data_IF_641758998117
#
_entry.id   IF_641758998117
#
_cell.length_a   1.000
_cell.length_b   1.000
_cell.length_c   1.000
_cell.angle_alpha   90.00
_cell.angle_beta   90.00
_cell.angle_gamma   90.00
#
_symmetry.space_group_name_H-M   'P 1'
#
loop_
_entity.id
_entity.type
_entity.pdbx_description
1 polymer ?
#
# COMPACT_ATOMS: atom_id res chain seq x y z
N UNK A 1 29.32 -8.39 -20.52
CA UNK A 1 28.21 -8.05 -19.46
C UNK A 1 28.29 -6.96 -19.38
N UNK A 2 26.68 -6.30 -19.45
CA UNK A 2 26.06 -5.21 -19.29
C UNK A 2 25.59 -4.58 -17.88
N UNK A 3 26.26 -3.90 -17.47
CA UNK A 3 25.98 -3.62 -16.32
C UNK A 3 25.08 -2.60 -16.37
N UNK A 4 24.09 -2.19 -15.63
CA UNK A 4 22.96 -0.86 -15.57
C UNK A 4 23.97 0.02 -15.36
N UNK A 5 23.78 1.13 -16.01
CA UNK A 5 23.91 2.57 -15.49
C UNK A 5 23.53 3.26 -14.25
N UNK A 6 24.20 3.84 -13.18
CA UNK A 6 23.81 4.42 -12.08
C UNK A 6 22.44 4.84 -12.15
N UNK A 7 22.34 5.67 -13.38
CA UNK A 7 21.10 6.46 -13.16
C UNK A 7 19.71 5.73 -13.60
N UNK A 8 19.89 4.54 -14.16
CA UNK A 8 19.13 3.81 -14.10
C UNK A 8 18.75 3.00 -13.08
N UNK A 9 19.49 2.29 -12.09
CA UNK A 9 19.51 1.89 -10.88
C UNK A 9 18.50 2.92 -9.94
N UNK A 10 19.14 4.42 -10.13
CA UNK A 10 18.61 5.27 -9.30
C UNK A 10 17.09 5.98 -9.57
N UNK A 11 16.49 5.75 -11.16
CA UNK A 11 15.39 5.59 -11.65
C UNK A 11 14.21 4.30 -10.91
N UNK A 12 15.08 2.96 -10.69
CA UNK A 12 14.26 1.70 -9.83
C UNK A 12 14.20 2.46 -8.48
N UNK A 13 14.51 3.52 -7.83
CA UNK A 13 14.51 3.29 -6.88
C UNK A 13 15.43 2.30 -5.55
N UNK A 14 16.78 1.75 -6.41
CA UNK A 14 17.40 1.03 -5.65
C UNK A 14 18.84 1.83 -5.12
N UNK A 15 19.07 1.39 -3.86
CA UNK A 15 20.44 2.25 -3.66
C UNK A 15 21.46 0.91 -4.91
N UNK A 16 23.04 1.72 -4.61
CA UNK A 16 24.12 1.10 -4.95
C UNK A 16 24.27 -0.14 -4.26
N UNK A 17 23.79 -0.58 -2.66
CA UNK A 17 23.83 -1.49 -1.84
C UNK A 17 23.33 -2.77 -2.86
N UNK A 18 21.63 -2.30 -2.34
CA UNK A 18 20.55 -2.91 -2.75
C UNK A 18 21.18 -4.10 -4.45
N UNK A 19 21.37 -2.62 -5.33
CA UNK A 19 21.71 -3.44 -6.39
C UNK A 19 22.83 -4.51 -6.49
N UNK A 20 23.50 -4.37 -5.42
CA UNK A 20 25.07 -5.45 -4.93
C UNK A 20 24.40 -6.67 -4.73
N UNK A 21 23.25 -6.16 -3.46
CA UNK A 21 22.96 -7.74 -3.08
C UNK A 21 22.10 -8.28 -4.50
N UNK A 22 21.90 -7.66 -4.93
CA UNK A 22 20.67 -8.04 -6.13
C UNK A 22 21.61 -9.23 -7.19
N UNK A 23 22.97 -8.62 -7.44
CA UNK A 23 23.62 -9.27 -8.20
C UNK A 23 24.18 -10.59 -7.28
N UNK A 24 24.80 -10.55 -5.96
CA UNK A 24 25.05 -11.27 -5.29
C UNK A 24 24.13 -12.55 -5.30
N UNK A 25 22.70 -11.89 -5.08
CA UNK A 25 21.63 -13.11 -5.24
C UNK A 25 21.94 -13.98 -6.40
N UNK A 26 21.65 -13.28 -7.64
CA UNK A 26 21.57 -14.40 -8.92
C UNK A 26 22.82 -14.77 -9.13
N UNK A 27 23.93 -14.10 -8.44
CA UNK A 27 25.06 -14.68 -9.00
C UNK A 27 25.78 -14.00 -10.53
N UNK A 28 24.69 -13.32 -10.95
CA UNK A 28 25.06 -12.44 -12.19
C UNK A 28 24.33 -10.82 -12.15
N UNK A 29 24.50 -9.70 -13.10
CA UNK A 29 23.38 -8.65 -13.39
C UNK A 29 22.46 -9.25 -13.59
N UNK A 30 21.30 -8.38 -13.05
CA UNK A 30 19.91 -8.96 -13.44
C UNK A 30 19.80 -8.05 -15.23
N UNK A 31 18.26 -8.93 -15.13
CA UNK A 31 18.01 -8.31 -16.84
C UNK A 31 17.08 -7.07 -16.46
N UNK A 32 16.53 -6.12 -17.65
CA UNK A 32 15.91 -5.07 -17.31
C UNK A 32 14.57 -5.43 -16.35
N UNK A 33 14.05 -6.53 -16.93
CA UNK A 33 12.70 -6.99 -16.37
C UNK A 33 12.91 -7.52 -14.57
N UNK A 34 13.98 -8.13 -14.54
CA UNK A 34 14.41 -8.58 -12.96
C UNK A 34 15.05 -7.48 -12.16
N UNK A 35 15.56 -6.56 -12.64
CA UNK A 35 15.36 -5.24 -12.22
C UNK A 35 14.50 -4.51 -12.14
N UNK A 36 13.44 -4.54 -12.35
CA UNK A 36 11.96 -3.70 -12.58
C UNK A 36 11.18 -4.63 -11.28
N UNK A 37 11.29 -6.23 -11.28
CA UNK A 37 10.75 -6.82 -10.36
C UNK A 37 11.11 -6.31 -8.52
N UNK A 38 12.39 -6.73 -8.76
CA UNK A 38 13.29 -5.66 -7.70
C UNK A 38 13.16 -4.56 -6.96
N UNK A 39 12.85 -3.22 -7.70
CA UNK A 39 12.47 -2.60 -7.71
C UNK A 39 11.14 -2.64 -7.08
N UNK A 40 10.34 -3.02 -7.55
CA UNK A 40 8.80 -2.99 -6.83
C UNK A 40 8.86 -3.92 -5.55
N UNK A 41 9.46 -5.27 -5.44
CA UNK A 41 9.28 -6.11 -4.45
C UNK A 41 9.95 -5.23 -3.21
N UNK A 42 11.26 -4.76 -3.08
CA UNK A 42 12.05 -3.96 -2.34
C UNK A 42 11.65 -2.78 -1.86
N UNK A 43 10.28 -2.08 -2.39
CA UNK A 43 10.36 -0.69 -2.67
C UNK A 43 9.48 -0.80 -1.09
N UNK A 44 9.71 0.59 -0.47
CA UNK A 44 8.98 0.72 1.00
C UNK A 44 7.75 0.05 1.15
N UNK A 45 6.83 0.14 -0.15
CA UNK A 45 5.82 -0.35 0.02
C UNK A 45 5.07 -1.55 -0.04
N UNK A 46 6.07 -2.17 -0.43
CA UNK A 46 5.96 -3.95 -0.39
C UNK A 46 6.71 -4.83 0.69
N UNK A 47 7.87 -4.04 1.14
CA UNK A 47 8.99 -4.89 1.83
C UNK A 47 8.94 -4.16 3.32
N UNK A 48 8.34 -2.73 3.58
CA UNK A 48 8.44 -2.08 4.58
C UNK A 48 9.34 -1.75 4.95
N UNK A 49 10.23 -1.55 3.79
CA UNK A 49 12.22 -2.08 4.68
C UNK A 49 12.01 -1.05 5.96
N UNK A 50 12.16 0.48 5.74
CA UNK A 50 12.57 1.28 6.46
C UNK A 50 11.11 1.60 7.82
N UNK A 51 10.25 1.51 7.73
CA UNK A 51 9.12 1.25 8.11
C UNK A 51 8.13 0.70 9.14
N UNK A 52 9.48 -0.72 8.92
CA UNK A 52 8.72 -1.96 9.54
C UNK A 52 9.55 -1.80 10.79
N UNK A 53 10.33 -0.75 11.67
CA UNK A 53 11.12 -0.67 13.10
C UNK A 53 10.27 0.06 13.48
N UNK A 54 9.56 0.85 13.01
CA UNK A 54 8.63 2.00 14.46
C UNK A 54 6.99 1.52 13.92
N UNK A 55 6.51 0.46 12.89
CA UNK A 55 5.19 -0.22 12.95
C UNK A 55 5.27 -1.29 14.29
N UNK A 56 6.39 -2.05 13.85
CA UNK A 56 6.83 -2.55 15.69
C UNK A 56 6.61 -1.98 17.13
N UNK A 57 6.74 -0.89 16.76
CA UNK A 57 6.30 0.09 18.12
C UNK A 57 4.92 0.28 18.38
N UNK A 58 4.10 0.08 17.41
CA UNK A 58 2.84 0.19 17.71
C UNK A 58 1.96 -1.01 18.63
N UNK A 59 1.25 -0.42 19.69
CA UNK A 59 0.60 -1.38 20.37
C UNK A 59 -0.32 -2.13 19.80
N UNK A 60 -0.14 -3.65 19.63
CA UNK A 60 -1.02 -4.20 18.72
C UNK A 60 -1.51 -5.37 19.66
N UNK A 61 -1.53 -4.95 21.11
CA UNK A 61 -2.07 -6.25 21.78
C UNK A 61 -3.00 -5.12 23.04
N UNK A 62 -3.59 -5.51 23.74
CA UNK A 62 -4.49 -4.92 24.86
C UNK A 62 -5.81 -5.32 25.15
N UNK A 63 -6.87 -4.95 26.54
CA UNK A 63 -7.60 -5.74 26.96
C UNK A 63 -8.96 -5.72 25.62
N UNK A 64 -9.03 -4.35 24.86
CA UNK A 64 -10.23 -4.47 23.62
C UNK A 64 -9.54 -4.90 22.62
N UNK A 65 -8.19 -5.38 22.09
CA UNK A 65 -8.05 -5.94 20.98
C UNK A 65 -8.44 -7.46 20.79
N UNK A 66 -9.17 -7.45 19.60
CA UNK A 66 -9.86 -9.37 20.03
C UNK A 66 -9.14 -9.63 18.83
N UNK A 67 -8.81 -9.41 17.49
CA UNK A 67 -7.69 -9.45 16.75
C UNK A 67 -6.81 -8.60 16.35
N UNK A 68 -5.11 -9.01 16.28
CA UNK A 68 -4.38 -7.94 16.53
C UNK A 68 -3.83 -8.63 14.74
N UNK A 69 -2.66 -8.08 14.19
CA UNK A 69 -1.93 -8.05 12.54
C UNK A 69 -1.55 -9.63 12.58
N UNK A 70 -1.91 -9.89 11.81
CA UNK A 70 -1.41 -11.74 11.23
C UNK A 70 -3.27 -11.83 10.34
N UNK A 71 -4.00 -11.13 10.62
CA UNK A 71 -4.87 -11.66 9.74
C UNK A 71 -5.37 -10.46 8.64
N UNK A 72 -6.64 -10.40 7.48
CA UNK A 72 -7.12 -9.35 6.98
C UNK A 72 -7.49 -8.29 7.39
N UNK A 73 -7.80 -7.92 8.82
CA UNK A 73 -8.81 -6.78 8.86
C UNK A 73 -8.25 -6.53 11.03
N UNK A 74 -8.16 -5.61 11.63
CA UNK A 74 -8.11 -5.68 12.99
C UNK A 74 -9.78 -5.66 13.61
N UNK A 75 -9.49 -6.22 14.49
CA UNK A 75 -10.67 -6.51 15.63
C UNK A 75 -10.77 -6.17 17.23
N UNK A 76 -11.74 -4.87 17.12
CA UNK A 76 -11.84 -4.44 18.87
C UNK A 76 -13.35 -4.63 19.61
N UNK A 77 -13.33 -4.89 20.78
CA UNK A 77 -14.15 -4.89 21.38
C UNK A 77 -14.66 -3.72 21.84
N UNK A 78 -16.00 -3.16 21.26
CA UNK A 78 -16.53 -1.92 21.99
C UNK A 78 -17.49 -2.00 22.97
N UNK A 79 -17.61 -3.04 23.62
CA UNK A 79 -18.31 -3.37 24.90
C UNK A 79 -19.82 -3.73 24.76
N UNK A 80 -20.54 -4.38 25.28
CA UNK A 80 -22.05 -5.01 25.02
C UNK A 80 -21.95 -6.21 24.33
N UNK A 81 -20.95 -6.99 23.80
CA UNK A 81 -21.00 -7.89 23.72
C UNK A 81 -21.10 -7.59 21.47
N UNK A 82 -20.38 -6.21 21.37
CA UNK A 82 -20.10 -5.91 20.01
C UNK A 82 -18.95 -5.55 19.80
N UNK A 83 -18.61 -5.94 18.56
CA UNK A 83 -16.98 -6.06 18.24
C UNK A 83 -17.01 -4.75 16.82
N UNK A 84 -15.98 -4.00 16.24
CA UNK A 84 -15.77 -3.06 15.47
C UNK A 84 -14.58 -3.61 14.33
N UNK A 85 -14.85 -4.32 13.42
CA UNK A 85 -13.84 -5.01 12.38
C UNK A 85 -13.26 -3.61 11.39
N UNK A 86 -12.15 -3.49 11.43
CA UNK A 86 -11.82 -2.28 10.38
C UNK A 86 -10.46 -2.68 9.79
N UNK A 87 -10.23 -2.11 8.66
CA UNK A 87 -8.99 -2.06 7.80
C UNK A 87 -8.44 -0.78 7.33
N UNK A 88 -7.27 -0.41 6.95
CA UNK A 88 -7.11 1.01 6.34
C UNK A 88 -5.86 0.44 5.83
N UNK A 89 -6.32 0.78 3.92
CA UNK A 89 -5.48 0.73 3.35
C UNK A 89 -4.83 2.21 2.68
N UNK A 90 -3.59 2.33 1.99
CA UNK A 90 -3.39 3.10 0.74
C UNK A 90 -3.41 2.54 -0.61
N UNK A 91 -4.52 3.28 -1.33
CA UNK A 91 -3.96 2.96 -2.82
C UNK A 91 -3.78 4.12 -3.23
N UNK A 92 -2.83 4.97 -3.23
CA UNK A 92 -2.36 5.94 -3.25
C UNK A 92 -1.28 5.96 -5.39
N UNK A 93 -0.61 4.71 -5.00
CA UNK A 93 -0.08 4.88 -6.85
C UNK A 93 -1.02 4.36 -7.77
N UNK A 94 -1.76 3.38 -7.52
CA UNK A 94 -2.79 2.90 -9.00
C UNK A 94 -3.70 4.20 -8.99
N UNK A 95 -4.19 4.69 -7.97
CA UNK A 95 -5.26 5.88 -8.11
C UNK A 95 -4.76 7.83 -8.73
N UNK A 96 -3.03 7.46 -8.77
CA UNK A 96 -2.52 8.08 -9.27
C UNK A 96 -2.39 7.94 -10.96
N UNK A 97 -2.38 7.06 -11.00
CA UNK A 97 -2.15 6.86 -12.59
C UNK A 97 -3.69 6.58 -13.16
N UNK A 98 -3.97 5.66 -12.96
CA UNK A 98 -5.75 5.46 -13.54
C UNK A 98 -6.93 5.80 -11.58
N UNK A 99 -7.45 7.24 -11.96
CA UNK A 99 -7.69 7.52 -10.33
C UNK A 99 -8.97 6.95 -10.14
N UNK A 100 -10.10 7.05 -11.12
CA UNK A 100 -11.24 5.78 -10.73
C UNK A 100 -11.07 4.09 -11.37
N UNK A 101 -10.72 3.46 -11.53
CA UNK A 101 -9.79 2.35 -11.06
C UNK A 101 -9.39 1.77 -10.39
N UNK A 102 -8.16 3.16 -9.50
CA UNK A 102 -7.64 2.70 -8.63
C UNK A 102 -8.08 3.02 -7.43
N UNK A 103 -8.99 3.98 -6.73
CA UNK A 103 -10.07 4.21 -5.95
C UNK A 103 -10.96 3.13 -5.84
N UNK A 104 -12.05 2.43 -7.14
CA UNK A 104 -12.66 1.87 -6.60
C UNK A 104 -12.49 0.46 -6.31
N UNK A 105 -10.88 0.00 -6.97
CA UNK A 105 -10.33 -1.35 -6.22
C UNK A 105 -9.64 -1.39 -5.42
N UNK A 106 -9.21 0.27 -4.68
CA UNK A 106 -9.17 0.60 -3.42
C UNK A 106 -10.21 0.06 -1.95
N UNK A 107 -11.31 0.82 -2.54
CA UNK A 107 -12.61 0.67 -1.44
C UNK A 107 -13.08 -0.72 -2.07
N UNK A 108 -13.28 -1.70 -3.06
CA UNK A 108 -13.58 -2.76 -2.83
C UNK A 108 -12.52 -4.02 -2.35
N UNK A 109 -11.29 -3.65 -2.30
CA UNK A 109 -10.17 -4.54 -1.44
C UNK A 109 -10.55 -4.25 -0.32
N UNK A 110 -10.90 -3.20 0.58
CA UNK A 110 -10.86 -3.30 2.02
C UNK A 110 -11.88 -3.58 2.21
N UNK A 111 -13.05 -3.19 1.52
CA UNK A 111 -14.77 -4.05 1.93
C UNK A 111 -14.35 -5.56 1.90
N UNK A 112 -13.31 -6.02 1.09
CA UNK A 112 -13.09 -7.91 1.24
C UNK A 112 -12.90 -8.32 2.25
N UNK A 113 -12.12 -7.56 2.25
CA UNK A 113 -11.17 -7.60 3.92
C UNK A 113 -11.67 -7.48 5.27
N UNK A 114 -12.87 -6.61 5.37
CA UNK A 114 -14.06 -6.72 6.18
C UNK A 114 -15.01 -8.34 5.84
N UNK A 115 -15.26 -8.51 5.32
CA UNK A 115 -16.51 -9.75 4.84
C UNK A 115 -15.42 -11.15 5.43
N UNK A 116 -14.07 -11.10 5.01
CA UNK A 116 -13.15 -12.21 5.06
C UNK A 116 -13.24 -12.22 7.07
N UNK A 117 -13.53 -11.36 7.52
CA UNK A 117 -13.39 -11.16 9.05
C UNK A 117 -14.81 -11.56 9.25
N UNK A 118 -15.65 -11.94 8.70
CA UNK A 118 -16.90 -12.49 8.80
C UNK A 118 -18.46 -11.10 9.29
N UNK A 119 -17.39 -9.85 9.25
CA UNK A 119 -18.84 -8.77 9.25
C UNK A 119 -19.06 -8.38 8.48
N UNK A 120 -19.74 -7.70 8.40
CA UNK A 120 -20.64 -6.59 7.29
C UNK A 120 -20.13 -4.79 7.40
N UNK A 121 -19.25 -4.48 6.35
CA UNK A 121 -18.88 -3.36 6.07
C UNK A 121 -20.45 -2.50 6.25
N UNK A 122 -20.10 -1.39 7.22
CA UNK A 122 -21.29 0.05 7.24
C UNK A 122 -20.87 1.06 7.22
N UNK A 123 -19.29 1.69 7.60
CA UNK A 123 -19.45 2.73 6.47
C UNK A 123 -18.09 2.78 6.30
N UNK A 124 -17.76 3.52 4.44
CA UNK A 124 -16.39 4.00 4.09
C UNK A 124 -15.71 5.23 4.22
N UNK A 125 -14.46 5.57 5.21
CA UNK A 125 -13.79 6.54 5.29
C UNK A 125 -12.32 6.69 4.63
N UNK A 126 -12.49 8.13 3.88
CA UNK A 126 -11.43 8.19 3.12
C UNK A 126 -10.27 9.69 4.25
N UNK A 127 -9.47 9.67 4.00
CA UNK A 127 -7.69 10.80 3.87
C UNK A 127 -7.95 11.48 2.91
N UNK A 128 -8.41 11.96 2.28
CA UNK A 128 -8.07 12.53 0.65
C UNK A 128 -6.94 13.63 0.96
N UNK A 129 -5.85 13.50 0.06
CA UNK A 129 -4.92 14.52 -0.18
C UNK A 129 -4.56 14.99 -1.77
N UNK A 130 -5.00 15.94 -2.16
CA UNK A 130 -4.67 15.96 -3.01
C UNK A 130 -3.69 18.10 -3.30
N UNK A 131 -3.44 17.92 -4.53
CA UNK A 131 -1.96 19.21 -4.93
C UNK A 131 -3.73 20.27 -5.12
N UNK A 132 -3.01 21.85 -5.57
CA UNK A 132 -3.85 22.96 -5.65
C UNK A 132 -5.02 22.55 -6.62
N UNK A 133 -6.28 23.02 -6.34
CA UNK A 133 -7.19 22.69 -7.46
C UNK A 133 -7.26 23.16 -8.63
N UNK A 134 -6.46 24.34 -8.85
CA UNK A 134 -6.26 25.12 -10.30
C UNK A 134 -5.70 24.51 -11.19
N UNK A 135 -4.34 23.75 -10.98
CA UNK A 135 -4.52 22.44 -11.87
C UNK A 135 -5.18 21.66 -12.36
N UNK A 136 -5.06 21.51 -13.57
CA UNK A 136 -5.80 20.71 -14.29
C UNK A 136 -5.58 19.36 -14.00
N UNK A 137 -4.58 18.97 -13.66
CA UNK A 137 -3.98 17.13 -13.66
C UNK A 137 -4.83 16.88 -11.96
N UNK A 138 -4.61 17.95 -10.91
CA UNK A 138 -5.00 17.13 -9.86
C UNK A 138 -6.61 17.68 -9.81
N UNK A 139 -7.15 18.35 -10.66
CA UNK A 139 -8.86 18.16 -10.71
C UNK A 139 -9.10 16.63 -11.28
N UNK A 140 -8.73 16.51 -12.45
CA UNK A 140 -9.06 15.15 -12.94
C UNK A 140 -8.46 14.11 -11.87
N UNK A 141 -7.48 14.29 -11.00
CA UNK A 141 -7.25 12.96 -10.08
C UNK A 141 -8.53 12.85 -8.84
N UNK A 142 -8.77 14.42 -8.30
CA UNK A 142 -9.65 14.17 -7.22
C UNK A 142 -11.18 13.76 -7.80
N UNK A 143 -11.50 14.00 -8.98
CA UNK A 143 -13.16 13.97 -9.95
C UNK A 143 -13.20 12.38 -10.02
N UNK A 144 -11.83 11.50 -10.53
CA UNK A 144 -11.87 10.20 -11.03
C UNK A 144 -11.68 9.41 -9.58
N UNK A 145 -10.88 9.90 -8.53
CA UNK A 145 -11.03 8.84 -7.13
C UNK A 145 -12.06 9.23 -6.72
N UNK A 146 -12.76 10.71 -6.11
CA UNK A 146 -14.46 10.79 -6.25
C UNK A 146 -15.36 9.50 -6.83
N UNK A 147 -14.98 9.58 -8.00
CA UNK A 147 -16.01 8.97 -8.99
C UNK A 147 -16.39 7.54 -8.23
N UNK A 148 -14.93 7.04 -8.17
CA UNK A 148 -13.97 5.52 -8.24
C UNK A 148 -14.53 5.03 -6.67
N UNK A 149 -14.48 5.96 -5.62
CA UNK A 149 -15.32 5.90 -4.31
C UNK A 149 -16.77 5.35 -4.40
N UNK A 150 -17.04 6.21 -5.44
CA UNK A 150 -18.94 6.25 -5.12
C UNK A 150 -19.08 5.27 -6.05
N UNK A 151 -18.93 4.53 -6.65
CA UNK A 151 -18.94 3.26 -7.51
C UNK A 151 -19.35 2.19 -7.06
#
# INVERSE_FOLDING_TARGET
MTTHPPELIAQHQLTPAEYRKIVDILGREPSYTELGIFSVMWSEHCSYKSSRLHLKKLPTRGKHVVQGPGENAGIIDIGDGWVAAFKIESHNHPSYIEPFQGAATGVGGILRDIFTMGARPIAVMDSLRFGPPDNAKNRRIAEGIVSGIAH
#
